data_IF_573651263338
#
_entry.id   IF_573651263338
#
_cell.length_a   1.000
_cell.length_b   1.000
_cell.length_c   1.000
_cell.angle_alpha   90.00
_cell.angle_beta   90.00
_cell.angle_gamma   90.00
#
_symmetry.space_group_name_H-M   'P 1'
#
loop_
_entity.id
_entity.type
_entity.pdbx_description
1 polymer ?
#
# COMPACT_ATOMS: atom_id res chain seq x y z
N UNK A 1 -2.43 16.03 23.41
CA UNK A 1 -3.51 16.10 23.37
C UNK A 1 -4.08 15.50 24.29
N UNK A 2 -4.96 16.45 25.38
CA UNK A 2 -5.60 15.91 26.44
C UNK A 2 -7.14 15.01 26.16
N UNK A 3 -7.42 14.81 26.78
CA UNK A 3 -8.71 13.66 26.71
C UNK A 3 -9.93 14.74 26.07
N UNK A 4 -9.75 15.75 27.13
CA UNK A 4 -10.92 16.38 26.50
C UNK A 4 -10.65 17.05 24.91
N UNK A 5 -9.67 17.50 24.87
CA UNK A 5 -9.40 17.95 23.39
C UNK A 5 -9.57 16.85 22.44
N UNK A 6 -9.62 15.72 22.76
CA UNK A 6 -10.07 14.87 21.65
C UNK A 6 -11.54 14.35 21.11
N UNK A 7 -12.40 14.95 22.71
CA UNK A 7 -14.09 15.02 22.53
C UNK A 7 -14.24 15.78 21.59
N UNK A 8 -13.78 17.59 21.81
CA UNK A 8 -13.81 18.46 20.99
C UNK A 8 -13.73 18.54 19.52
N UNK A 9 -12.35 17.72 19.26
CA UNK A 9 -11.60 17.65 18.14
C UNK A 9 -12.59 16.66 17.45
N UNK A 10 -13.06 15.51 18.14
CA UNK A 10 -13.83 14.21 17.57
C UNK A 10 -15.91 15.30 16.89
N UNK A 11 -15.86 15.61 17.71
CA UNK A 11 -17.16 16.67 17.62
C UNK A 11 -17.12 17.57 16.20
N UNK A 12 -15.97 18.11 15.84
CA UNK A 12 -15.60 19.00 14.71
C UNK A 12 -15.19 18.77 13.86
N UNK A 13 -14.60 17.59 13.95
CA UNK A 13 -13.97 16.16 12.74
C UNK A 13 -15.41 15.96 12.57
N UNK A 14 -16.44 15.63 12.96
CA UNK A 14 -17.83 14.93 12.63
C UNK A 14 -18.32 15.95 11.71
N UNK A 15 -18.56 16.99 11.73
CA UNK A 15 -19.16 18.43 11.34
C UNK A 15 -18.25 18.06 9.86
N UNK A 16 -16.98 18.27 9.61
CA UNK A 16 -16.40 18.93 8.11
C UNK A 16 -16.33 16.82 7.68
N UNK A 17 -16.85 15.94 8.00
CA UNK A 17 -16.90 14.94 7.29
C UNK A 17 -18.39 14.70 7.28
N UNK A 18 -19.29 15.23 7.84
CA UNK A 18 -20.60 15.20 7.10
C UNK A 18 -20.70 15.87 5.90
N UNK A 19 -20.05 17.49 5.79
CA UNK A 19 -19.28 18.36 4.77
C UNK A 19 -18.84 17.62 3.94
N UNK A 20 -18.27 17.09 3.49
CA UNK A 20 -17.37 16.73 2.96
C UNK A 20 -18.12 14.89 2.23
N UNK A 21 -18.49 14.28 2.87
CA UNK A 21 -19.40 13.02 2.72
C UNK A 21 -20.51 13.61 1.24
N UNK A 22 -20.84 14.83 1.59
CA UNK A 22 -21.80 15.57 1.31
C UNK A 22 -21.23 15.91 -0.01
N UNK A 23 -20.26 16.36 -0.07
CA UNK A 23 -19.42 17.12 -1.65
C UNK A 23 -19.41 15.04 -1.95
N UNK A 24 -18.83 14.72 -2.03
CA UNK A 24 -18.56 12.96 -2.79
C UNK A 24 -20.00 13.00 -2.97
N UNK A 25 -21.30 12.69 -2.20
CA UNK A 25 -22.15 12.56 -2.92
C UNK A 25 -23.14 13.39 -4.30
N UNK A 26 -22.42 14.39 -4.32
CA UNK A 26 -23.30 15.44 -5.25
C UNK A 26 -22.30 14.83 -6.74
N UNK A 27 -22.99 14.58 -7.60
CA UNK A 27 -23.04 13.67 -8.77
C UNK A 27 -23.07 15.44 -9.90
N UNK A 28 -21.55 15.60 -9.37
CA UNK A 28 -21.05 16.93 -10.05
C UNK A 28 -19.43 17.18 -11.11
N UNK A 29 -18.94 17.59 -11.80
CA UNK A 29 -17.36 17.14 -11.92
C UNK A 29 -17.26 18.13 -11.08
N UNK A 30 -17.72 19.83 -10.90
CA UNK A 30 -17.15 20.26 -9.87
C UNK A 30 -16.73 20.05 -8.16
N UNK A 31 -17.83 19.08 -7.84
CA UNK A 31 -17.74 18.44 -6.50
C UNK A 31 -17.11 17.52 -6.36
N UNK A 32 -16.41 16.68 -7.47
CA UNK A 32 -15.56 16.14 -7.64
C UNK A 32 -14.14 16.72 -7.53
N UNK A 33 -13.97 17.83 -8.48
CA UNK A 33 -12.86 18.76 -8.68
C UNK A 33 -12.30 19.22 -7.42
N UNK A 34 -13.56 19.67 -6.36
CA UNK A 34 -13.45 20.43 -4.98
C UNK A 34 -13.13 19.64 -4.36
N UNK A 35 -13.51 18.23 -4.28
CA UNK A 35 -12.65 17.29 -3.11
C UNK A 35 -11.07 17.01 -3.46
N UNK A 36 -10.63 16.71 -4.65
CA UNK A 36 -9.17 16.32 -5.13
C UNK A 36 -8.54 17.26 -4.28
N UNK A 37 -8.28 18.40 -5.15
CA UNK A 37 -8.35 20.07 -4.71
C UNK A 37 -7.84 20.30 -3.27
N UNK A 38 -9.06 19.96 -2.32
CA UNK A 38 -9.22 19.99 -0.83
C UNK A 38 -8.21 19.27 -0.54
N UNK A 39 -7.85 18.07 -1.10
CA UNK A 39 -6.84 17.03 -0.37
C UNK A 39 -5.39 17.36 -0.81
N UNK A 40 -5.33 18.01 -2.25
CA UNK A 40 -4.15 18.48 -2.36
C UNK A 40 -3.59 20.35 -1.29
N UNK A 41 -4.57 20.73 -1.40
CA UNK A 41 -3.95 21.75 -0.61
C UNK A 41 -3.66 21.27 0.75
N UNK A 42 -4.98 20.63 1.44
CA UNK A 42 -4.46 19.81 2.94
C UNK A 42 -2.61 19.57 3.33
N UNK A 43 -1.69 19.54 1.80
CA UNK A 43 -0.68 19.09 1.71
C UNK A 43 0.28 20.71 1.88
N UNK A 44 -0.29 21.24 1.16
CA UNK A 44 0.36 22.87 1.45
C UNK A 44 0.32 23.32 2.71
N UNK A 45 1.41 24.46 2.83
CA UNK A 45 1.29 25.17 4.12
C UNK A 45 -0.47 26.07 4.17
N UNK A 46 -0.59 25.94 5.14
CA UNK A 46 -2.29 26.59 5.29
C UNK A 46 -2.14 28.13 4.93
N UNK A 47 -1.48 29.03 5.07
CA UNK A 47 -1.67 30.13 4.83
C UNK A 47 -0.92 30.56 3.35
N UNK A 48 -1.86 31.68 2.42
CA UNK A 48 -1.21 32.09 1.31
C UNK A 48 -0.74 31.56 0.37
N UNK A 49 -1.77 30.35 -0.23
CA UNK A 49 -2.01 30.02 -1.14
C UNK A 49 -2.51 30.75 -2.59
N UNK A 50 -1.25 31.36 -2.87
CA UNK A 50 -1.80 32.19 -4.28
C UNK A 50 -2.78 31.81 -5.11
N UNK A 51 -3.70 32.06 -5.85
CA UNK A 51 -4.43 31.60 -7.10
C UNK A 51 -3.40 30.97 -7.95
N UNK A 52 -2.23 32.68 -8.39
CA UNK A 52 -1.94 32.58 -9.50
C UNK A 52 -0.59 31.33 -9.62
N UNK A 53 -0.60 30.47 -8.35
CA UNK A 53 0.19 29.14 -8.30
C UNK A 53 0.02 28.43 -8.66
N UNK A 54 -1.31 27.90 -8.97
CA UNK A 54 -2.45 26.90 -9.43
C UNK A 54 -2.34 26.97 -10.54
N UNK A 55 -2.73 28.22 -11.45
CA UNK A 55 -2.88 28.26 -12.10
C UNK A 55 -1.56 28.57 -13.15
N UNK A 56 -0.44 29.10 -12.35
CA UNK A 56 0.97 28.58 -13.13
C UNK A 56 1.56 26.71 -13.65
N UNK A 57 0.85 26.40 -12.32
CA UNK A 57 1.17 24.83 -12.06
C UNK A 57 -0.08 24.04 -13.53
N UNK A 58 -0.39 24.78 -14.01
CA UNK A 58 -1.88 24.41 -15.25
C UNK A 58 -0.72 25.16 -16.54
N UNK A 59 -0.47 26.00 -16.44
CA UNK A 59 -0.40 26.89 -17.44
C UNK A 59 1.06 26.56 -18.41
N UNK A 60 2.31 26.35 -17.12
CA UNK A 60 3.71 26.23 -17.39
C UNK A 60 3.80 24.92 -18.22
N UNK A 61 3.65 23.59 -17.87
CA UNK A 61 3.60 23.01 -18.41
C UNK A 61 4.04 22.58 -20.05
N UNK A 62 2.70 22.95 -20.31
CA UNK A 62 2.74 23.10 -21.98
C UNK A 62 3.60 24.36 -22.90
N UNK A 63 3.76 25.39 -21.54
CA UNK A 63 4.74 26.19 -22.23
C UNK A 63 6.34 25.55 -22.27
N UNK A 64 6.60 24.97 -21.45
CA UNK A 64 8.02 24.18 -21.32
C UNK A 64 7.73 23.01 -22.25
N UNK A 65 6.62 22.21 -22.90
CA UNK A 65 6.71 21.52 -23.69
C UNK A 65 7.17 22.48 -25.28
N UNK A 66 6.65 23.10 -25.68
CA UNK A 66 6.71 24.12 -26.63
C UNK A 66 8.09 24.56 -26.87
N UNK A 67 8.53 25.30 -25.41
CA UNK A 67 9.94 25.93 -25.46
C UNK A 67 11.15 24.51 -25.66
N UNK A 68 11.29 23.37 -25.54
CA UNK A 68 11.82 22.11 -25.38
C UNK A 68 11.45 21.69 -27.30
N UNK A 69 10.54 21.74 -27.63
CA UNK A 69 10.47 21.47 -28.88
C UNK A 69 10.98 22.46 -30.26
N UNK A 70 11.02 24.12 -29.78
CA UNK A 70 11.84 24.87 -30.21
C UNK A 70 12.95 24.94 -30.17
N UNK A 71 13.42 24.18 -28.97
CA UNK A 71 14.85 23.85 -28.28
C UNK A 71 15.69 22.70 -29.45
N UNK A 72 14.71 21.84 -29.17
CA UNK A 72 15.34 20.99 -30.15
C UNK A 72 15.43 20.95 -31.79
N UNK A 73 14.82 21.82 -31.80
CA UNK A 73 15.00 22.01 -33.82
C UNK A 73 15.72 22.95 -33.79
N UNK A 74 16.42 23.83 -32.74
CA UNK A 74 17.30 24.96 -33.00
C UNK A 74 18.70 23.86 -32.87
N UNK A 75 18.43 23.00 -32.02
CA UNK A 75 19.38 21.87 -31.46
C UNK A 75 20.21 21.44 -32.78
N UNK A 76 19.12 20.66 -33.53
CA UNK A 76 19.41 20.17 -34.67
C UNK A 76 20.09 20.76 -35.88
N UNK A 77 20.35 22.23 -35.79
CA UNK A 77 21.02 23.33 -36.77
C UNK A 77 22.61 23.47 -36.47
N UNK A 78 22.67 23.02 -35.53
CA UNK A 78 23.86 22.80 -34.81
C UNK A 78 24.69 22.01 -35.58
N UNK A 79 25.93 21.81 -35.91
CA UNK A 79 26.86 21.03 -35.91
C UNK A 79 27.47 19.92 -35.28
N UNK A 80 26.90 18.92 -34.96
CA UNK A 80 27.29 18.08 -33.56
C UNK A 80 28.45 17.93 -33.62
N UNK A 81 29.53 18.29 -32.36
CA UNK A 81 30.86 17.80 -31.96
C UNK A 81 30.74 16.49 -31.48
N UNK A 82 31.79 15.92 -32.04
CA UNK A 82 32.00 14.59 -31.44
C UNK A 82 31.91 14.71 -30.06
N UNK A 83 31.12 13.50 -29.24
CA UNK A 83 30.43 13.68 -27.66
C UNK A 83 32.17 13.22 -27.13
N UNK A 84 32.39 14.13 -25.90
CA UNK A 84 33.13 13.57 -25.63
C UNK A 84 32.94 12.22 -24.42
N UNK A 85 33.98 11.43 -24.03
CA UNK A 85 33.71 9.80 -23.12
C UNK A 85 32.92 10.04 -22.03
N UNK A 86 32.66 11.27 -21.05
CA UNK A 86 31.74 11.25 -20.23
C UNK A 86 30.49 11.68 -20.48
N UNK A 87 30.03 12.58 -21.78
CA UNK A 87 29.17 12.57 -22.35
C UNK A 87 28.04 10.90 -22.76
N UNK A 88 29.25 10.87 -23.18
CA UNK A 88 28.64 9.21 -23.73
C UNK A 88 27.96 8.51 -22.56
N UNK A 89 28.77 8.44 -21.13
CA UNK A 89 28.91 7.83 -20.22
C UNK A 89 27.83 8.34 -19.14
N UNK A 90 27.42 9.73 -18.87
CA UNK A 90 26.33 10.43 -19.05
C UNK A 90 24.96 9.99 -19.85
N UNK A 91 25.07 9.95 -21.21
CA UNK A 91 23.64 10.07 -21.86
C UNK A 91 23.29 8.00 -21.51
N UNK A 92 24.70 6.86 -21.57
CA UNK A 92 24.38 5.85 -21.14
C UNK A 92 23.48 5.50 -19.26
N UNK A 93 24.42 6.59 -18.65
CA UNK A 93 23.59 6.38 -17.09
C UNK A 93 21.86 7.10 -17.23
N UNK A 94 21.96 8.14 -18.06
CA UNK A 94 20.39 8.30 -18.14
C UNK A 94 19.62 7.31 -18.76
N UNK A 95 20.38 6.88 -19.59
CA UNK A 95 19.23 5.52 -20.73
C UNK A 95 18.70 4.31 -19.69
N UNK A 96 20.17 4.20 -18.74
CA UNK A 96 19.70 3.80 -18.09
C UNK A 96 18.71 3.48 -16.63
N UNK A 97 18.80 4.95 -16.50
CA UNK A 97 17.43 5.16 -15.93
C UNK A 97 15.91 5.54 -16.09
N UNK A 98 16.25 5.45 -17.62
CA UNK A 98 14.89 5.75 -18.18
C UNK A 98 13.68 4.22 -17.98
N UNK A 99 14.38 3.27 -17.99
CA UNK A 99 13.44 1.71 -17.87
C UNK A 99 12.90 2.43 -16.63
N UNK A 100 13.32 3.00 -15.62
CA UNK A 100 13.10 3.03 -14.35
C UNK A 100 11.70 4.53 -13.96
N UNK A 101 12.53 5.33 -14.51
CA UNK A 101 11.54 6.49 -15.12
C UNK A 101 9.96 6.74 -15.64
N UNK A 102 10.12 5.15 -16.81
CA UNK A 102 8.85 4.78 -17.16
C UNK A 102 7.75 4.05 -16.28
N UNK A 103 8.07 3.03 -15.24
CA UNK A 103 7.38 2.95 -14.22
C UNK A 103 7.23 4.18 -13.05
N UNK A 104 7.39 4.76 -13.68
CA UNK A 104 6.97 6.52 -12.70
C UNK A 104 4.96 6.54 -13.78
N UNK A 105 4.46 5.28 -12.35
CA UNK A 105 2.62 6.22 -12.85
C UNK A 105 2.69 7.71 -12.85
N UNK A 106 1.65 8.00 -13.95
CA UNK A 106 1.86 9.20 -14.25
C UNK A 106 1.26 10.33 -13.22
N UNK A 107 1.93 11.63 -12.58
CA UNK A 107 1.74 11.83 -11.47
C UNK A 107 0.14 12.26 -11.49
N UNK A 108 -0.27 11.81 -10.41
CA UNK A 108 -1.60 11.82 -9.32
C UNK A 108 -1.67 13.16 -9.76
N UNK A 109 -2.78 13.98 -10.22
CA UNK A 109 -3.05 15.11 -10.25
C UNK A 109 -4.86 15.34 -9.56
N UNK A 110 -5.07 16.31 -9.21
CA UNK A 110 -6.65 16.93 -9.17
C UNK A 110 -6.78 16.88 -10.57
N UNK A 111 -7.89 16.33 -11.02
CA UNK A 111 -8.67 16.31 -12.45
C UNK A 111 -8.51 17.89 -13.52
N UNK A 112 -9.04 18.74 -12.13
CA UNK A 112 -8.51 19.75 -12.71
C UNK A 112 -7.33 20.78 -12.99
N UNK A 113 -6.04 19.99 -12.23
CA UNK A 113 -5.26 20.58 -12.98
C UNK A 113 -4.44 19.25 -13.80
N UNK A 114 -5.04 18.28 -14.49
CA UNK A 114 -4.70 17.44 -15.07
C UNK A 114 -4.50 18.20 -16.81
N UNK A 115 -4.08 17.32 -17.76
CA UNK A 115 -3.36 18.44 -18.89
C UNK A 115 -4.41 17.59 -19.26
N UNK A 116 -5.82 18.47 -19.96
CA UNK A 116 -7.09 17.91 -20.56
C UNK A 116 -6.18 17.96 -21.81
N UNK A 117 -5.85 16.80 -22.74
CA UNK A 117 -5.47 16.71 -23.97
C UNK A 117 -6.76 17.03 -24.94
N UNK A 118 -7.44 17.67 -24.77
CA UNK A 118 -8.51 18.28 -26.00
C UNK A 118 -7.93 20.22 -26.08
N UNK A 119 -7.64 20.03 -27.52
CA UNK A 119 -6.94 21.53 -27.75
C UNK A 119 -7.43 22.94 -27.31
N UNK A 120 -8.03 23.28 -26.14
CA UNK A 120 -8.62 23.93 -25.35
C UNK A 120 -7.69 25.02 -24.52
N UNK A 121 -7.94 26.13 -24.20
CA UNK A 121 -6.66 26.81 -22.95
C UNK A 121 -7.48 26.38 -21.69
N UNK A 122 -6.41 25.87 -20.90
CA UNK A 122 -7.14 26.03 -19.41
C UNK A 122 -8.06 27.35 -18.86
N UNK A 123 -8.95 26.40 -18.31
CA UNK A 123 -10.17 27.26 -17.59
C UNK A 123 -9.75 27.98 -16.55
N UNK A 124 -9.74 29.14 -16.03
CA UNK A 124 -9.45 29.49 -14.84
C UNK A 124 -10.72 29.57 -14.21
N UNK A 125 -11.89 29.93 -14.74
CA UNK A 125 -13.08 30.07 -13.83
C UNK A 125 -13.71 29.00 -13.70
N UNK A 126 -13.29 27.95 -14.31
CA UNK A 126 -13.35 26.45 -13.79
C UNK A 126 -12.94 26.34 -12.20
N UNK A 127 -11.46 26.23 -12.39
CA UNK A 127 -10.61 26.27 -10.85
C UNK A 127 -11.37 27.16 -9.89
N UNK A 128 -12.15 28.64 -10.09
CA UNK A 128 -11.83 28.64 -9.31
C UNK A 128 -14.02 29.07 -8.76
N UNK A 129 -14.22 28.19 -9.58
CA UNK A 129 -15.96 27.66 -9.34
C UNK A 129 -15.85 26.43 -7.92
N UNK A 130 -14.59 25.60 -8.24
CA UNK A 130 -14.49 24.96 -7.07
C UNK A 130 -14.00 24.96 -6.14
N UNK A 131 -12.71 26.13 -5.50
CA UNK A 131 -12.33 26.90 -5.08
C UNK A 131 -13.43 27.92 -4.09
N UNK A 132 -14.37 28.21 -5.12
CA UNK A 132 -15.56 28.65 -4.28
C UNK A 132 -16.58 27.72 -3.69
N UNK A 133 -16.81 26.95 -3.95
CA UNK A 133 -17.66 25.78 -3.67
C UNK A 133 -17.04 25.14 -2.19
N UNK A 134 -15.34 25.21 -1.99
CA UNK A 134 -15.06 25.08 -0.93
C UNK A 134 -15.03 25.92 0.00
N UNK A 135 -15.01 27.26 -0.46
CA UNK A 135 -15.06 28.52 0.41
C UNK A 135 -16.30 28.60 0.98
N UNK A 136 -17.28 28.42 0.20
CA UNK A 136 -18.81 28.20 0.61
C UNK A 136 -19.31 27.05 1.66
N UNK A 137 -18.86 26.77 1.27
CA UNK A 137 -18.68 25.13 2.24
C UNK A 137 -18.22 24.79 3.79
N UNK A 138 -16.67 26.32 4.05
CA UNK A 138 -16.37 26.88 4.87
C UNK A 138 -15.03 25.82 5.40
N UNK A 139 -14.60 25.07 4.10
CA UNK A 139 -13.32 24.66 4.34
C UNK A 139 -11.98 25.38 3.55
N UNK A 140 -12.26 26.46 2.84
CA UNK A 140 -11.24 27.46 2.85
C UNK A 140 -12.09 29.13 3.03
N UNK A 141 -10.58 29.55 3.16
CA UNK A 141 -11.07 31.23 3.18
C UNK A 141 -10.53 32.05 2.05
N UNK A 142 -10.82 32.54 1.51
CA UNK A 142 -10.97 33.34 0.01
C UNK A 142 -10.54 34.69 0.74
N UNK A 143 -9.26 35.77 0.49
CA UNK A 143 -8.72 36.50 0.59
C UNK A 143 -8.64 37.83 -0.73
N UNK A 144 -9.55 38.01 -1.14
CA UNK A 144 -10.15 39.02 -2.33
C UNK A 144 -9.20 39.92 -2.45
N UNK A 145 -8.14 40.26 -1.70
CA UNK A 145 -6.84 41.14 -1.74
C UNK A 145 -5.94 40.99 -2.36
N UNK A 146 -5.09 39.53 -1.94
CA UNK A 146 -4.38 38.95 -2.55
C UNK A 146 -4.46 37.72 -2.92
N UNK A 147 -5.75 37.47 -3.75
CA UNK A 147 -6.09 36.74 -4.45
C UNK A 147 -5.63 35.30 -3.81
N UNK A 148 -5.75 35.18 -2.72
CA UNK A 148 -5.15 34.24 -1.89
C UNK A 148 -5.94 33.13 -0.78
N UNK A 149 -5.78 32.03 -1.00
CA UNK A 149 -6.26 30.74 -0.15
C UNK A 149 -6.01 30.84 0.94
N UNK A 150 -6.34 30.57 2.24
CA UNK A 150 -6.34 29.57 3.50
C UNK A 150 -7.22 28.74 4.36
N UNK A 151 -6.59 28.15 5.08
CA UNK A 151 -6.88 26.64 5.22
C UNK A 151 -7.18 27.08 7.19
N UNK A 152 -8.63 26.50 7.63
CA UNK A 152 -8.37 26.85 9.11
C UNK A 152 -7.77 25.63 9.61
N UNK A 153 -6.78 25.23 10.17
CA UNK A 153 -5.52 24.89 11.05
C UNK A 153 -6.21 23.66 11.00
N UNK A 154 -7.61 22.95 11.54
CA UNK A 154 -8.59 21.91 12.10
C UNK A 154 -8.96 21.48 10.70
N UNK A 155 -9.36 22.18 10.04
CA UNK A 155 -10.00 21.64 8.48
C UNK A 155 -8.55 21.33 7.30
N UNK A 156 -7.34 21.52 8.35
CA UNK A 156 -5.93 21.37 7.28
C UNK A 156 -5.64 20.38 7.80
N UNK A 157 -5.49 20.00 9.24
CA UNK A 157 -5.24 18.41 9.71
C UNK A 157 -6.27 17.73 9.51
N UNK A 158 -7.76 17.76 9.33
CA UNK A 158 -8.27 16.78 9.15
C UNK A 158 -8.48 16.42 7.71
N UNK A 159 -8.84 16.99 6.74
CA UNK A 159 -8.60 16.91 5.46
C UNK A 159 -7.27 15.81 5.07
N UNK A 160 -6.14 15.95 5.85
CA UNK A 160 -5.11 15.38 5.53
C UNK A 160 -5.03 13.66 6.40
N UNK A 161 -5.77 13.68 7.56
CA UNK A 161 -5.31 12.94 8.72
C UNK A 161 -7.10 12.41 9.01
N UNK A 162 -7.90 12.29 8.12
CA UNK A 162 -9.00 11.46 7.98
C UNK A 162 -9.01 10.47 8.31
N UNK A 163 -10.13 9.48 9.31
CA UNK A 163 -10.34 8.08 9.78
C UNK A 163 -9.95 7.46 8.59
N UNK A 164 -10.77 7.51 7.49
CA UNK A 164 -10.64 6.69 6.49
C UNK A 164 -9.79 7.09 5.37
N UNK A 165 -8.82 7.30 6.01
CA UNK A 165 -7.77 7.84 4.63
C UNK A 165 -6.39 7.15 5.11
N UNK A 166 -6.06 5.67 4.06
CA UNK A 166 -4.62 5.52 4.13
C UNK A 166 -3.65 6.27 4.47
N UNK A 167 -2.25 5.40 4.81
CA UNK A 167 -1.15 6.22 4.76
C UNK A 167 -0.71 6.02 3.34
N UNK A 168 -0.98 5.36 2.65
CA UNK A 168 -0.85 5.63 1.32
C UNK A 168 -1.11 6.34 0.19
N UNK A 169 -2.54 6.76 0.46
CA UNK A 169 -3.39 7.82 0.04
C UNK A 169 -2.88 8.87 0.32
N UNK A 170 -2.53 9.27 1.32
CA UNK A 170 -1.94 10.42 2.15
C UNK A 170 -0.18 10.70 1.03
N UNK A 171 -0.17 9.64 0.94
CA UNK A 171 1.58 9.76 0.14
C UNK A 171 1.14 9.80 -1.28
N UNK A 172 0.22 9.51 -2.23
CA UNK A 172 -0.48 9.83 -3.11
C UNK A 172 -0.39 11.29 -3.62
N UNK A 173 -1.76 11.91 -2.59
CA UNK A 173 -1.73 13.47 -2.53
C UNK A 173 -0.38 14.71 -1.89
N UNK A 174 0.17 13.91 -1.12
CA UNK A 174 1.92 14.37 -0.90
C UNK A 174 3.04 14.65 -2.08
N UNK A 175 2.56 13.56 -2.46
CA UNK A 175 3.29 13.22 -3.75
C UNK A 175 2.38 14.18 -5.42
N UNK A 176 1.31 14.01 -5.15
CA UNK A 176 0.63 14.83 -6.21
C UNK A 176 1.05 16.69 -6.19
N UNK A 177 0.55 17.10 -4.68
CA UNK A 177 1.15 18.56 -4.39
C UNK A 177 2.37 18.60 -4.56
N UNK A 178 3.64 17.99 -4.57
CA UNK A 178 4.89 18.34 -4.73
C UNK A 178 5.20 18.48 -6.16
N UNK A 179 4.29 17.63 -6.97
CA UNK A 179 4.39 17.76 -8.59
C UNK A 179 3.40 19.22 -9.09
N UNK A 180 2.11 19.26 -8.25
CA UNK A 180 2.01 20.67 -8.80
C UNK A 180 2.49 22.09 -8.55
N UNK A 181 3.52 22.18 -6.82
CA UNK A 181 4.81 22.99 -7.06
C UNK A 181 5.90 22.85 -8.16
N UNK A 182 6.27 21.80 -8.37
CA UNK A 182 6.94 21.91 -9.36
C UNK A 182 6.80 21.96 -10.62
N UNK A 183 5.48 22.13 -11.18
CA UNK A 183 4.74 22.44 -12.25
C UNK A 183 4.39 24.08 -11.95
N UNK A 184 4.47 24.76 -11.21
CA UNK A 184 4.12 25.90 -11.04
C UNK A 184 5.73 26.86 -11.31
N UNK A 185 6.94 26.27 -11.29
CA UNK A 185 8.20 26.74 -11.73
C UNK A 185 8.55 26.50 -12.95
N UNK A 186 8.69 27.54 -13.86
CA UNK A 186 9.73 27.71 -14.93
C UNK A 186 10.63 27.39 -14.77
N UNK A 187 11.16 26.79 -15.61
CA UNK A 187 12.77 26.27 -15.00
C UNK A 187 13.63 27.12 -15.98
N UNK A 188 12.97 28.09 -16.72
CA UNK A 188 13.33 29.19 -17.41
C UNK A 188 12.60 30.31 -18.17
N UNK A 189 12.08 31.06 -17.37
CA UNK A 189 11.22 31.85 -17.38
C UNK A 189 11.84 33.19 -18.56
N UNK A 190 11.27 33.82 -19.38
CA UNK A 190 11.40 34.42 -20.35
C UNK A 190 11.83 36.19 -19.30
N UNK A 191 12.74 36.89 -20.21
CA UNK A 191 13.56 37.79 -19.69
C UNK A 191 12.44 38.72 -18.99
N UNK A 192 11.16 39.28 -19.83
CA UNK A 192 10.21 39.86 -19.51
C UNK A 192 9.49 39.18 -17.95
N UNK A 193 9.70 38.07 -17.42
CA UNK A 193 8.64 37.97 -16.44
C UNK A 193 9.96 37.24 -15.53
N UNK A 194 10.55 37.78 -15.06
CA UNK A 194 11.75 37.47 -14.02
C UNK A 194 11.53 37.44 -12.78
N UNK A 195 11.03 39.08 -12.72
CA UNK A 195 10.30 39.41 -11.23
C UNK A 195 9.44 38.79 -10.65
N UNK A 196 8.44 38.80 -11.57
CA UNK A 196 7.35 37.91 -11.17
C UNK A 196 7.39 36.41 -11.19
N UNK A 197 8.33 35.60 -11.52
CA UNK A 197 8.86 34.41 -11.13
C UNK A 197 9.47 34.14 -9.61
N UNK A 198 10.57 35.55 -9.56
CA UNK A 198 11.29 35.42 -8.25
C UNK A 198 10.15 35.77 -7.42
N UNK A 199 8.99 36.68 -7.50
CA UNK A 199 7.67 36.46 -6.26
C UNK A 199 7.50 35.08 -5.96
N UNK A 200 6.85 34.79 -7.08
CA UNK A 200 6.12 33.10 -6.76
C UNK A 200 7.17 32.09 -6.39
N UNK A 201 8.46 32.18 -6.24
CA UNK A 201 9.25 31.11 -5.67
C UNK A 201 9.57 31.47 -4.19
N UNK A 202 9.27 32.55 -4.16
CA UNK A 202 9.50 33.13 -2.61
C UNK A 202 8.21 32.63 -2.13
N UNK A 203 6.93 32.78 -2.38
CA UNK A 203 5.95 32.37 -1.98
C UNK A 203 5.26 30.73 -2.26
N UNK A 204 6.23 30.19 -2.85
CA UNK A 204 6.31 28.85 -2.99
C UNK A 204 7.25 28.47 -1.47
N UNK A 205 8.21 28.77 -1.29
CA UNK A 205 9.31 28.24 -0.18
C UNK A 205 8.66 27.91 1.02
N UNK A 206 7.22 28.03 2.34
CA UNK A 206 6.74 27.63 3.25
C UNK A 206 6.31 26.49 2.57
N UNK A 207 5.27 26.03 1.80
CA UNK A 207 4.77 25.21 0.90
C UNK A 207 5.22 23.84 0.92
N UNK A 208 6.71 24.43 -0.21
CA UNK A 208 8.04 23.43 -0.35
C UNK A 208 8.43 22.61 0.93
N UNK A 209 8.97 23.54 1.88
CA UNK A 209 9.09 23.19 3.22
C UNK A 209 8.00 22.23 4.04
N UNK A 210 6.86 22.72 3.90
CA UNK A 210 5.76 22.12 4.31
C UNK A 210 5.56 20.30 4.01
N UNK A 211 5.67 20.31 2.92
CA UNK A 211 4.54 19.17 2.11
C UNK A 211 6.87 18.30 2.37
N UNK A 212 7.53 18.77 2.42
CA UNK A 212 9.01 17.62 2.54
C UNK A 212 8.26 17.15 4.03
N UNK A 213 8.76 18.32 5.35
CA UNK A 213 8.58 17.85 6.40
C UNK A 213 7.36 16.55 6.35
N UNK A 214 6.22 16.68 6.03
CA UNK A 214 5.51 15.91 5.72
C UNK A 214 5.34 14.47 5.20
N UNK A 215 6.24 14.50 3.87
CA UNK A 215 7.03 13.27 3.28
C UNK A 215 7.47 12.56 4.28
N UNK A 216 8.79 13.44 4.54
CA UNK A 216 9.65 12.71 5.65
C UNK A 216 8.58 11.52 7.05
N UNK A 217 7.87 12.55 7.36
CA UNK A 217 6.92 12.05 8.10
C UNK A 217 6.32 10.53 8.01
N UNK A 218 5.52 10.78 6.86
CA UNK A 218 4.97 9.61 5.76
C UNK A 218 5.91 8.44 5.79
N UNK A 219 6.84 8.74 5.48
CA UNK A 219 7.79 7.53 5.09
C UNK A 219 8.36 6.94 6.53
N UNK A 220 8.64 7.97 7.38
CA UNK A 220 8.52 7.08 8.73
C UNK A 220 7.70 6.54 9.32
N UNK A 221 6.68 6.99 9.16
CA UNK A 221 5.27 6.44 9.72
C UNK A 221 5.25 4.67 8.37
N UNK A 222 5.19 4.96 7.47
CA UNK A 222 5.27 3.82 6.59
C UNK A 222 6.29 2.81 6.76
N UNK A 223 7.45 3.15 6.81
CA UNK A 223 9.01 2.11 7.51
C UNK A 223 8.29 1.44 8.76
N UNK A 224 8.01 2.38 10.14
CA UNK A 224 7.65 2.00 11.16
C UNK A 224 6.39 1.09 11.29
N UNK A 225 5.01 1.22 10.19
CA UNK A 225 4.00 0.33 9.91
C UNK A 225 4.92 -1.29 9.00
N UNK A 226 6.03 -0.99 8.23
CA UNK A 226 5.96 -1.89 7.82
C UNK A 226 7.11 -2.92 8.74
N UNK A 227 7.71 -2.35 9.28
CA UNK A 227 8.62 -2.76 10.33
C UNK A 227 7.79 -3.89 11.54
N UNK A 228 6.21 -3.20 12.29
CA UNK A 228 5.59 -4.18 12.55
C UNK A 228 4.62 -4.98 12.14
N UNK A 229 4.41 -4.92 10.73
CA UNK A 229 3.87 -6.06 9.76
C UNK A 229 4.49 -7.10 10.22
N UNK A 230 6.52 -6.99 9.79
CA UNK A 230 6.98 -7.79 9.80
C UNK A 230 7.52 -8.49 11.24
N UNK A 231 7.45 -7.72 12.08
CA UNK A 231 7.62 -8.50 13.24
C UNK A 231 6.29 -9.03 13.88
N UNK A 232 5.49 -8.51 13.45
CA UNK A 232 3.77 -9.84 13.78
C UNK A 232 3.95 -10.36 13.27
N UNK A 233 4.51 -10.69 12.21
CA UNK A 233 4.23 -12.16 11.31
C UNK A 233 5.52 -13.02 11.64
N UNK A 234 6.81 -12.05 11.67
CA UNK A 234 7.54 -13.58 12.67
C UNK A 234 7.08 -13.74 14.26
N UNK A 235 6.63 -13.30 14.67
CA UNK A 235 5.94 -13.45 16.05
C UNK A 235 5.05 -14.72 15.71
N UNK A 236 3.90 -14.62 14.51
CA UNK A 236 2.58 -15.30 14.48
C UNK A 236 3.67 -16.78 13.71
N UNK A 237 4.77 -16.84 12.93
CA UNK A 237 5.41 -17.84 12.36
C UNK A 237 5.90 -18.64 13.80
N UNK A 238 6.30 -18.24 14.38
CA UNK A 238 7.38 -18.48 15.75
C UNK A 238 6.34 -20.22 15.84
N UNK A 239 7.31 -20.88 16.41
CA UNK A 239 7.22 -22.35 16.25
C UNK A 239 6.29 -22.30 17.77
N UNK A 240 6.59 -22.01 18.89
CA UNK A 240 5.61 -22.34 19.71
C UNK A 240 4.17 -21.56 19.15
N UNK A 241 3.98 -20.29 19.00
CA UNK A 241 2.58 -19.94 18.36
C UNK A 241 2.07 -20.68 17.45
N UNK A 242 2.67 -20.90 16.48
CA UNK A 242 2.37 -22.28 15.11
C UNK A 242 1.70 -23.43 16.55
N UNK A 243 2.73 -24.15 17.26
CA UNK A 243 2.45 -25.20 18.31
C UNK A 243 0.77 -25.23 19.13
N UNK A 244 0.64 -23.68 19.60
CA UNK A 244 -0.65 -23.56 20.19
C UNK A 244 -1.86 -23.52 18.69
N UNK A 245 -1.68 -22.78 17.68
CA UNK A 245 -2.32 -22.95 16.34
C UNK A 245 -2.66 -24.41 16.18
N UNK A 246 -2.13 -25.38 15.99
CA UNK A 246 -1.83 -26.52 16.18
C UNK A 246 -2.72 -27.55 17.16
N UNK A 247 -2.49 -27.43 18.18
CA UNK A 247 -3.89 -27.59 19.48
C UNK A 247 -4.94 -27.02 19.15
N UNK A 248 -5.19 -25.55 19.13
CA UNK A 248 -6.86 -25.14 18.86
C UNK A 248 -7.32 -25.67 17.77
N UNK A 249 -6.32 -26.02 16.67
CA UNK A 249 -6.85 -26.85 15.48
C UNK A 249 -7.10 -28.50 15.27
N UNK A 250 -6.36 -28.38 16.38
CA UNK A 250 -7.20 -30.29 17.06
C UNK A 250 -8.11 -30.41 17.77
N UNK A 251 -8.36 -29.22 18.49
CA UNK A 251 -9.59 -28.99 19.60
C UNK A 251 -10.61 -28.64 18.61
N UNK A 252 -10.63 -27.71 17.45
CA UNK A 252 -12.19 -27.22 16.88
C UNK A 252 -12.36 -29.00 16.02
N UNK A 253 -11.12 -29.60 15.49
CA UNK A 253 -11.30 -30.76 14.74
C UNK A 253 -12.52 -31.86 15.86
N UNK A 254 -12.16 -31.90 17.19
CA UNK A 254 -12.32 -33.07 18.26
C UNK A 254 -13.93 -31.56 18.42
N UNK A 255 -14.10 -30.76 18.24
CA UNK A 255 -16.20 -30.33 18.08
C UNK A 255 -16.73 -30.12 16.94
N UNK A 256 -16.10 -30.47 15.64
CA UNK A 256 -17.44 -31.05 14.56
C UNK A 256 -16.64 -29.56 13.68
N UNK A 257 -16.16 -28.57 14.00
CA UNK A 257 -15.84 -27.86 13.37
C UNK A 257 -14.67 -28.28 12.21
N UNK A 258 -15.01 -28.63 11.28
CA UNK A 258 -13.92 -29.86 10.46
C UNK A 258 -12.99 -28.99 9.57
N UNK A 259 -14.33 -27.79 8.55
CA UNK A 259 -13.50 -26.94 7.45
C UNK A 259 -12.77 -26.15 8.27
N UNK A 260 -12.91 -25.41 9.31
CA UNK A 260 -11.77 -24.41 10.00
C UNK A 260 -10.71 -25.51 10.45
N UNK A 261 -10.86 -26.40 10.91
CA UNK A 261 -9.90 -27.25 11.48
C UNK A 261 -8.64 -27.52 10.86
N UNK A 262 -9.40 -28.56 9.23
CA UNK A 262 -8.31 -28.36 8.30
C UNK A 262 -7.31 -27.28 7.41
N UNK A 263 -7.95 -26.24 7.58
CA UNK A 263 -7.63 -24.74 6.72
C UNK A 263 -6.68 -24.89 8.04
N UNK A 264 -6.95 -24.22 9.09
CA UNK A 264 -5.49 -24.09 10.10
C UNK A 264 -4.75 -24.90 10.40
N UNK A 265 -4.56 -26.19 10.12
CA UNK A 265 -3.60 -27.56 10.18
C UNK A 265 -2.74 -27.28 9.02
N UNK A 266 -3.75 -26.86 7.33
CA UNK A 266 -2.63 -27.04 6.40
C UNK A 266 -2.11 -25.49 6.33
N UNK A 267 -2.37 -24.61 6.74
CA UNK A 267 -1.63 -23.09 7.19
C UNK A 267 -0.73 -23.33 8.41
N UNK A 268 -0.96 -23.89 9.24
CA UNK A 268 0.51 -24.97 9.96
C UNK A 268 1.40 -25.69 9.61
N UNK A 269 1.04 -26.44 9.36
CA UNK A 269 2.10 -27.51 8.10
C UNK A 269 3.34 -26.83 7.22
N UNK A 270 2.31 -25.81 6.30
CA UNK A 270 2.85 -25.10 5.48
C UNK A 270 3.96 -24.48 5.55
N UNK A 271 3.31 -23.30 7.17
CA UNK A 271 4.74 -22.55 7.45
C UNK A 271 5.51 -23.25 8.91
N UNK A 272 5.33 -23.88 9.04
CA UNK A 272 6.32 -24.80 10.04
C UNK A 272 7.29 -25.40 9.20
N UNK A 273 6.63 -26.22 7.74
CA UNK A 273 7.80 -26.60 6.63
C UNK A 273 8.46 -25.39 5.93
N UNK A 274 7.95 -24.39 5.84
CA UNK A 274 8.83 -22.99 5.47
C UNK A 274 9.87 -22.54 6.37
N UNK A 275 9.36 -22.54 7.86
CA UNK A 275 10.63 -22.15 8.97
C UNK A 275 11.49 -22.87 9.50
N UNK A 276 11.11 -24.55 9.36
CA UNK A 276 12.09 -25.30 10.16
C UNK A 276 12.46 -26.20 9.15
N UNK A 277 11.67 -26.52 8.23
CA UNK A 277 11.78 -27.17 7.07
C UNK A 277 11.07 -28.72 7.21
N UNK A 278 10.90 -29.64 6.13
CA UNK A 278 10.07 -30.37 6.09
C UNK A 278 10.16 -31.50 6.22
N UNK A 279 11.31 -31.77 7.43
CA UNK A 279 11.62 -33.29 8.06
C UNK A 279 11.94 -32.60 9.54
N UNK A 280 11.85 -31.42 9.96
CA UNK A 280 11.86 -30.85 11.42
C UNK A 280 10.76 -31.78 12.30
N UNK A 281 10.94 -32.76 13.41
CA UNK A 281 10.02 -33.35 14.32
C UNK A 281 9.09 -32.35 14.40
N UNK A 282 8.85 -31.50 14.51
CA UNK A 282 7.72 -30.20 14.54
C UNK A 282 6.81 -29.93 14.21
N UNK A 283 7.40 -30.11 12.44
CA UNK A 283 7.08 -30.07 11.12
C UNK A 283 5.75 -31.51 11.37
N UNK A 284 6.74 -32.59 11.08
CA UNK A 284 6.22 -33.82 10.87
C UNK A 284 4.73 -34.38 12.02
N UNK A 285 5.47 -34.03 13.33
CA UNK A 285 4.20 -33.82 14.08
C UNK A 285 2.43 -32.68 13.25
N UNK A 286 2.86 -31.76 13.36
CA UNK A 286 1.58 -30.94 12.80
C UNK A 286 1.21 -31.64 11.22
N UNK A 287 1.92 -32.32 10.30
CA UNK A 287 1.55 -32.90 9.54
C UNK A 287 0.93 -34.47 9.80
N UNK A 288 1.21 -34.90 10.98
CA UNK A 288 0.66 -36.09 11.87
C UNK A 288 -0.81 -35.59 12.25
N UNK A 289 -0.86 -34.70 12.81
CA UNK A 289 -2.31 -34.18 13.48
C UNK A 289 -3.24 -33.81 11.93
N UNK A 290 -2.38 -33.00 11.22
CA UNK A 290 -3.80 -32.87 10.02
C UNK A 290 -4.12 -34.51 9.01
N UNK A 291 -2.92 -35.25 9.33
CA UNK A 291 -3.60 -36.81 8.90
C UNK A 291 -4.53 -37.33 9.66
N UNK A 292 -4.96 -37.09 10.90
CA UNK A 292 -5.70 -37.70 12.03
C UNK A 292 -6.88 -36.72 11.95
N UNK A 293 -6.69 -35.06 11.68
CA UNK A 293 -8.05 -34.67 11.51
C UNK A 293 -8.63 -35.29 9.87
N UNK A 294 -8.08 -35.27 9.39
CA UNK A 294 -8.95 -35.91 7.76
C UNK A 294 -9.65 -37.40 8.38
N UNK A 295 -8.93 -37.53 8.80
CA UNK A 295 -9.13 -39.48 9.37
C UNK A 295 -10.63 -39.14 10.32
N UNK A 296 -10.41 -38.51 11.05
CA UNK A 296 -11.62 -37.99 12.16
C UNK A 296 -12.93 -37.52 11.12
N UNK A 297 -12.70 -37.23 9.79
CA UNK A 297 -13.40 -36.63 9.17
C UNK A 297 -14.04 -37.23 7.71
N UNK A 298 -13.40 -38.89 8.14
CA UNK A 298 -13.59 -40.29 7.09
C UNK A 298 -13.38 -39.67 5.88
N UNK A 299 -11.93 -39.20 5.53
CA UNK A 299 -11.54 -38.98 4.51
C UNK A 299 -10.19 -39.94 5.02
N UNK A 300 -10.43 -41.57 5.08
CA UNK A 300 -9.28 -42.15 5.47
C UNK A 300 -8.09 -42.59 3.74
N UNK A 301 -8.28 -41.99 2.70
CA UNK A 301 -7.80 -42.10 1.92
C UNK A 301 -6.53 -41.06 1.87
N UNK A 302 -6.78 -39.75 2.11
CA UNK A 302 -6.06 -38.90 1.85
C UNK A 302 -5.49 -38.99 3.02
N UNK A 303 -5.92 -39.45 4.14
CA UNK A 303 -4.82 -39.09 5.91
C UNK A 303 -4.02 -40.50 5.88
N UNK A 304 -4.00 -41.48 4.96
CA UNK A 304 -3.16 -42.52 4.80
C UNK A 304 -2.10 -42.31 3.94
N UNK A 305 -2.15 -41.23 3.08
CA UNK A 305 -1.11 -40.32 2.29
C UNK A 305 -0.44 -39.88 3.10
N UNK A 306 -1.04 -38.93 3.57
CA UNK A 306 0.29 -38.53 4.67
C UNK A 306 0.27 -38.99 5.40
N UNK A 307 -0.19 -39.66 6.16
CA UNK A 307 0.39 -40.34 7.17
C UNK A 307 1.44 -41.26 7.16
N UNK A 308 1.61 -41.88 5.47
CA UNK A 308 2.66 -42.66 5.28
C UNK A 308 3.90 -42.12 4.66
N UNK A 309 3.84 -41.12 4.36
CA UNK A 309 4.99 -39.76 4.16
C UNK A 309 5.34 -39.51 5.19
N UNK A 310 4.81 -38.96 6.52
CA UNK A 310 4.98 -38.24 7.78
C UNK A 310 6.21 -40.06 8.25
N UNK A 311 4.96 -41.19 8.44
CA UNK A 311 5.86 -42.31 9.08
C UNK A 311 7.71 -42.06 8.17
N UNK A 312 7.59 -42.81 6.66
CA UNK A 312 8.66 -42.63 6.00
C UNK A 312 9.61 -42.01 6.46
N UNK A 313 9.45 -40.47 6.82
CA UNK A 313 10.28 -39.48 7.05
C UNK A 313 10.78 -39.42 8.60
N UNK A 314 9.83 -39.30 9.67
CA UNK A 314 10.01 -39.99 10.94
C UNK A 314 10.84 -40.69 11.55
N UNK A 315 10.91 -41.86 10.50
CA UNK A 315 11.53 -43.53 10.64
C UNK A 315 13.51 -43.20 9.95
N UNK A 316 13.33 -42.44 8.85
CA UNK A 316 14.27 -41.94 8.82
C UNK A 316 15.29 -40.42 9.60
N UNK A 317 14.32 -39.95 10.00
CA UNK A 317 15.46 -38.63 11.01
C UNK A 317 14.96 -38.76 12.85
N UNK A 318 14.07 -39.84 12.93
CA UNK A 318 13.78 -39.70 14.56
C UNK A 318 14.33 -41.66 14.93
N UNK A 319 13.83 -42.47 13.83
CA UNK A 319 14.15 -43.77 13.90
C UNK A 319 12.65 -44.60 14.31
N UNK A 320 12.67 -46.06 14.18
CA UNK A 320 11.61 -46.68 13.95
C UNK A 320 10.95 -46.68 15.18
N UNK A 321 12.08 -47.07 16.40
CA UNK A 321 11.33 -47.73 17.77
C UNK A 321 10.72 -45.38 18.61
N UNK A 322 10.95 -44.84 18.22
CA UNK A 322 10.88 -43.31 18.21
C UNK A 322 9.28 -43.32 19.01
N UNK A 323 8.99 -42.85 19.62
CA UNK A 323 7.20 -42.50 20.00
C UNK A 323 6.58 -42.44 19.57
N UNK A 324 6.72 -40.93 18.81
CA UNK A 324 6.14 -40.28 17.53
C UNK A 324 6.11 -41.13 16.62
N UNK A 325 7.31 -41.78 15.90
CA UNK A 325 7.29 -42.46 15.13
C UNK A 325 5.92 -43.90 15.35
N UNK A 326 6.02 -44.20 15.95
CA UNK A 326 4.93 -45.52 16.86
C UNK A 326 3.14 -44.94 16.71
N UNK A 327 3.67 -43.75 16.95
CA UNK A 327 1.51 -42.96 17.00
C UNK A 327 1.78 -42.93 15.85
N UNK A 328 2.40 -42.64 15.00
CA UNK A 328 2.03 -42.04 13.65
C UNK A 328 1.82 -43.84 12.63
N UNK A 329 2.59 -44.91 12.92
CA UNK A 329 2.26 -46.11 12.71
C UNK A 329 0.99 -46.63 13.18
N UNK A 330 0.50 -46.21 14.16
CA UNK A 330 -1.18 -46.25 15.03
C UNK A 330 -2.32 -45.85 14.10
N UNK A 331 -2.22 -44.80 13.88
CA UNK A 331 -2.87 -43.49 12.98
C UNK A 331 -2.68 -44.59 11.51
N UNK A 332 -2.03 -45.04 10.77
CA UNK A 332 -1.59 -45.55 9.66
C UNK A 332 -2.97 -47.16 10.05
N UNK A 333 -2.78 -47.72 10.82
CA UNK A 333 -3.20 -48.92 10.71
C UNK A 333 -4.63 -48.56 11.26
N UNK A 334 -5.09 -47.20 12.20
CA UNK A 334 -6.45 -47.20 12.46
C UNK A 334 -7.28 -46.72 10.70
N UNK A 335 -6.26 -46.13 9.95
CA UNK A 335 -6.61 -45.93 8.75
C UNK A 335 -7.05 -47.02 7.77
N UNK A 336 -6.69 -47.87 7.61
CA UNK A 336 -6.59 -49.15 6.95
C UNK A 336 -7.47 -50.11 7.15
N UNK A 337 -8.02 -50.20 8.91
CA UNK A 337 -9.20 -50.77 9.81
C UNK A 337 -10.68 -49.90 8.81
N UNK A 338 -10.63 -48.47 8.87
CA UNK A 338 -11.64 -47.73 8.61
C UNK A 338 -11.68 -48.16 6.78
N UNK A 339 -10.47 -48.15 6.04
CA UNK A 339 -10.73 -48.60 4.72
C UNK A 339 -11.12 -49.96 4.22
N UNK A 340 -11.16 -50.99 4.82
CA UNK A 340 -11.50 -52.56 5.47
C UNK A 340 -12.10 -53.30 4.21
N UNK A 341 -11.58 -52.60 2.94
CA UNK A 341 -11.97 -53.27 1.69
C UNK A 341 -11.38 -54.39 1.51
N UNK A 342 -10.58 -54.42 2.02
CA UNK A 342 -10.02 -56.19 1.30
C UNK A 342 -9.23 -56.52 2.57
N UNK A 343 -9.07 -58.26 2.63
CA UNK A 343 -8.10 -58.75 3.34
C UNK A 343 -6.88 -58.15 3.54
N UNK A 344 -6.29 -58.07 2.55
CA UNK A 344 -4.78 -56.99 2.16
C UNK A 344 -4.55 -55.97 3.26
N UNK A 345 -6.02 -55.35 3.37
CA UNK A 345 -5.72 -53.72 4.59
C UNK A 345 -5.86 -54.46 5.22
N UNK A 346 -6.60 -55.46 5.79
CA UNK A 346 -6.29 -55.56 7.36
C UNK A 346 -4.90 -56.53 7.83
N UNK A 347 -5.08 -57.45 6.73
CA UNK A 347 -3.42 -57.95 7.41
C UNK A 347 -2.27 -57.08 7.51
N UNK A 348 -2.07 -55.58 6.53
CA UNK A 348 -1.22 -54.54 6.83
C UNK A 348 -1.63 -53.74 8.55
N UNK A 349 -2.54 -53.68 8.43
CA UNK A 349 -2.71 -53.01 10.09
C UNK A 349 -2.77 -54.38 10.97
N UNK A 350 -2.62 -55.48 11.07
CA UNK A 350 -1.86 -55.96 11.74
C UNK A 350 -0.56 -56.32 11.94
N UNK A 351 0.14 -56.49 10.67
CA UNK A 351 1.82 -56.28 10.67
C UNK A 351 1.81 -55.08 11.47
N UNK A 352 1.54 -53.76 11.13
CA UNK A 352 2.42 -52.63 11.63
C UNK A 352 1.22 -52.69 13.52
N UNK A 353 0.92 -53.40 14.11
CA UNK A 353 0.23 -53.63 15.72
C UNK A 353 1.11 -54.23 16.10
N UNK A 354 1.72 -55.11 15.39
CA UNK A 354 2.32 -56.31 16.47
C UNK A 354 3.99 -56.29 16.35
N UNK A 355 4.51 -55.32 15.87
CA UNK A 355 6.15 -54.44 15.99
C UNK A 355 6.00 -53.61 17.13
#
# INVERSE_FOLDING_TARGET
MTPDDRKVNMSIYSTYEIIYIGLEHRDGEDSRDAAELLKMLSFLYRENIEFSMLVAAATNPPIEKKLQQARSKVMLVVPKKRPKWRQVLWEWAIASMEPIMRDCEPPVLPSALEEVNTGHPFDEDWLRNALALLSQLGLTMHNPISDSYSIHPVVHIWARERPMTSTSEQAIWSRATTNVLARSILIQPPPDKLDLDEKLRRSLLPHVKHVRDYQQRICSQLVENMEARKTRKRAEEHPTTLKVKDTLASMLSRRGQFNEAKKMLEEVVETMTRVLGPNHEDTLIARHNLGKALSNFFLHGEALTVQTDVHSRMTYTLGPLHLSTLNVQESIAVAYLHLGRSKNDLQKALDLIIL
#
